data_IF_446045029554
#
_entry.id   IF_446045029554
#
_cell.length_a   1.000
_cell.length_b   1.000
_cell.length_c   1.000
_cell.angle_alpha   90.00
_cell.angle_beta   90.00
_cell.angle_gamma   90.00
#
_symmetry.space_group_name_H-M   'P 1'
#
loop_
_entity.id
_entity.type
_entity.pdbx_description
1 polymer ?
#
# COMPACT_ATOMS: atom_id res chain seq x y z
N UNK A 1 -11.83 -7.13 1.83
CA UNK A 1 -10.98 -7.64 1.76
C UNK A 1 -10.65 -7.90 3.50
N UNK A 2 -10.54 -8.46 3.97
CA UNK A 2 -9.72 -8.66 5.10
C UNK A 2 -8.60 -7.40 5.40
N UNK A 3 -8.16 -6.91 5.97
CA UNK A 3 -6.72 -6.32 6.34
C UNK A 3 -5.66 -6.75 6.08
N UNK A 4 -4.72 -6.17 4.65
CA UNK A 4 -3.75 -6.76 4.91
C UNK A 4 -2.53 -5.99 3.34
N UNK A 5 -1.37 -6.87 2.87
CA UNK A 5 -0.98 -6.56 1.81
C UNK A 5 -1.39 -6.77 0.55
N UNK A 6 -1.60 -5.85 -0.26
CA UNK A 6 -1.85 -6.81 -1.70
C UNK A 6 -1.39 -5.80 -2.92
N UNK A 7 -1.80 -6.17 -4.00
CA UNK A 7 -0.95 -5.55 -5.28
C UNK A 7 -1.46 -3.78 -5.44
N UNK A 8 -0.50 -2.97 -5.28
CA UNK A 8 -0.73 -1.63 -5.53
C UNK A 8 -1.70 -1.21 -6.45
N UNK A 9 -2.76 -0.78 -6.42
CA UNK A 9 -3.77 -0.29 -7.08
C UNK A 9 -3.15 0.55 -8.21
N UNK A 10 -2.57 1.96 -7.54
CA UNK A 10 -1.81 2.62 -8.40
C UNK A 10 -0.29 2.17 -9.31
N UNK A 11 -0.03 1.07 -9.39
CA UNK A 11 1.15 0.35 -10.12
C UNK A 11 2.41 1.00 -9.62
N UNK A 12 2.39 1.62 -8.55
CA UNK A 12 3.43 2.57 -7.95
C UNK A 12 4.85 2.20 -7.47
N UNK A 13 4.24 0.73 -6.53
CA UNK A 13 4.70 -0.03 -5.49
C UNK A 13 4.39 -1.55 -6.04
N UNK A 14 5.04 -2.33 -5.31
CA UNK A 14 4.62 -4.23 -5.61
C UNK A 14 3.42 -4.11 -4.59
N UNK A 15 3.15 -3.75 -3.64
CA UNK A 15 1.99 -3.87 -2.76
C UNK A 15 1.76 -2.73 -1.58
N UNK A 16 0.77 -2.34 -1.63
CA UNK A 16 0.03 -1.78 -0.81
C UNK A 16 -1.05 -1.84 0.21
N UNK A 17 -1.29 -1.35 2.05
CA UNK A 17 -1.78 -1.78 2.47
C UNK A 17 -2.93 -1.99 2.34
N UNK A 18 -3.92 -2.60 3.03
CA UNK A 18 -5.54 -2.75 2.98
C UNK A 18 -5.95 -2.93 4.16
N UNK A 19 -6.41 -1.62 4.86
CA UNK A 19 -7.04 -1.75 6.22
C UNK A 19 -8.07 -2.41 6.60
N UNK A 20 -8.92 -3.05 5.82
CA UNK A 20 -10.25 -2.92 6.18
C UNK A 20 -11.21 -2.38 5.27
N UNK A 21 -11.21 -1.06 4.98
CA UNK A 21 -12.14 -0.47 4.53
C UNK A 21 -11.74 0.40 3.22
N UNK A 22 -9.98 0.69 3.42
CA UNK A 22 -9.76 1.69 2.45
C UNK A 22 -8.12 1.33 1.91
N UNK A 23 -7.50 1.59 1.07
CA UNK A 23 -5.99 1.80 0.81
C UNK A 23 -5.42 3.01 1.79
N UNK A 24 -4.07 2.13 2.33
CA UNK A 24 -3.76 3.10 3.49
C UNK A 24 -1.98 4.15 2.50
N UNK A 25 -1.30 4.66 2.76
CA UNK A 25 -0.60 5.30 2.35
C UNK A 25 0.67 3.74 2.82
N UNK A 26 0.54 2.98 3.66
CA UNK A 26 1.61 2.60 3.40
C UNK A 26 2.00 1.14 2.12
N UNK A 27 2.97 1.42 1.75
CA UNK A 27 3.17 0.63 0.66
C UNK A 27 5.07 -0.39 0.82
N UNK A 28 5.00 -1.21 -0.36
CA UNK A 28 6.39 -1.82 -0.17
C UNK A 28 6.58 -2.07 -1.36
N UNK A 29 8.05 -2.34 -1.47
CA UNK A 29 8.96 -3.06 -2.52
C UNK A 29 9.99 -3.47 -2.19
N UNK A 30 10.63 -4.63 -2.72
CA UNK A 30 11.51 -5.19 -2.25
C UNK A 30 11.77 -5.96 -0.75
N UNK A 31 10.41 -6.59 -0.54
CA UNK A 31 10.52 -6.94 1.22
C UNK A 31 10.31 -5.68 2.00
N UNK A 32 10.65 -4.31 1.77
CA UNK A 32 10.79 -3.58 2.84
C UNK A 32 9.44 -2.06 2.59
N UNK A 33 8.99 -2.21 3.52
CA UNK A 33 7.92 -0.96 3.78
C UNK A 33 8.31 0.05 3.86
N UNK A 34 7.78 1.19 3.35
CA UNK A 34 7.38 2.83 2.96
C UNK A 34 6.32 3.11 3.09
N UNK A 35 6.39 4.90 3.50
CA UNK A 35 4.88 5.66 3.17
C UNK A 35 5.20 6.15 2.21
N UNK A 36 3.66 5.97 1.31
CA UNK A 36 3.51 6.88 -0.03
C UNK A 36 2.68 8.13 0.40
N UNK A 37 3.41 9.48 0.88
CA UNK A 37 3.40 10.63 1.18
C UNK A 37 1.98 10.59 0.31
N UNK A 38 0.89 11.62 0.53
CA UNK A 38 -0.29 12.26 -0.20
C UNK A 38 0.43 13.61 -0.57
N UNK A 39 0.68 13.85 -1.84
CA UNK A 39 0.96 14.65 -2.72
C UNK A 39 0.22 15.85 -2.56
N UNK A 40 1.10 17.03 -1.85
CA UNK A 40 0.04 18.49 -1.18
C UNK A 40 -0.44 19.26 -2.81
#
# INVERSE_FOLDING_TARGET
>A
MPAGWYADPAVRFEMRYWDGGTWTEHVSRAGQQFTDPPVA
#
